data_IF_421661727379
#
_entry.id   IF_421661727379
#
_cell.length_a   1.000
_cell.length_b   1.000
_cell.length_c   1.000
_cell.angle_alpha   90.00
_cell.angle_beta   90.00
_cell.angle_gamma   90.00
#
_symmetry.space_group_name_H-M   'P 1'
#
loop_
_entity.id
_entity.type
_entity.pdbx_description
1 polymer ?
#
# COMPACT_ATOMS: atom_id res chain seq x y z
N UNK A 1 10.97 -7.38 17.38
CA UNK A 1 10.85 -7.92 15.82
C UNK A 1 12.55 -7.58 15.89
N UNK A 2 13.01 -8.56 14.67
CA UNK A 2 14.21 -8.78 14.69
C UNK A 2 14.54 -8.70 12.37
N UNK A 3 14.83 -7.73 12.54
CA UNK A 3 15.24 -6.77 11.13
C UNK A 3 16.78 -7.70 10.71
N UNK A 4 17.46 -8.18 11.32
CA UNK A 4 18.45 -9.10 10.98
C UNK A 4 18.00 -9.85 9.78
N UNK A 5 17.01 -10.38 9.78
CA UNK A 5 15.95 -12.09 9.04
C UNK A 5 15.27 -11.69 9.01
N UNK A 6 14.52 -10.51 8.74
CA UNK A 6 13.51 -9.91 8.21
C UNK A 6 13.09 -8.66 8.06
N UNK A 7 11.90 -8.35 7.78
CA UNK A 7 11.87 -6.88 6.88
C UNK A 7 10.34 -6.22 7.43
N UNK A 8 10.78 -5.09 7.97
CA UNK A 8 9.56 -4.08 8.99
C UNK A 8 8.61 -3.72 8.19
N UNK A 9 7.20 -3.88 8.52
CA UNK A 9 5.73 -3.41 7.42
C UNK A 9 6.47 -2.57 6.49
N UNK A 10 5.62 -2.69 5.72
CA UNK A 10 5.70 -2.08 4.21
C UNK A 10 5.58 -0.89 4.59
N UNK A 11 6.46 0.20 3.65
CA UNK A 11 6.04 1.70 3.75
C UNK A 11 5.08 2.34 3.61
N UNK A 12 3.99 1.59 2.64
CA UNK A 12 2.29 1.78 2.16
C UNK A 12 1.72 1.41 3.71
N UNK A 13 2.11 0.22 4.86
CA UNK A 13 1.41 -0.06 5.61
C UNK A 13 1.26 1.17 6.40
N UNK A 14 -0.36 1.68 7.26
CA UNK A 14 -0.77 2.82 7.71
C UNK A 14 -1.34 2.37 9.35
N UNK A 15 -1.04 3.40 10.13
CA UNK A 15 -1.59 3.02 11.07
C UNK A 15 -2.47 4.59 11.52
N UNK A 16 -3.52 4.74 11.23
CA UNK A 16 -4.25 5.74 11.43
C UNK A 16 -4.42 7.00 10.61
N UNK A 17 -4.06 6.13 8.69
CA UNK A 17 -4.15 6.60 7.81
C UNK A 17 -2.86 7.43 7.55
N UNK A 18 -1.86 6.65 8.48
CA UNK A 18 -0.32 7.74 8.27
C UNK A 18 0.52 6.40 7.96
N UNK A 19 1.36 6.51 6.61
CA UNK A 19 1.84 5.68 6.10
C UNK A 19 3.42 5.90 7.06
N UNK A 20 3.64 4.52 6.83
CA UNK A 20 5.20 4.60 7.21
C UNK A 20 5.21 4.46 8.67
N UNK A 21 4.44 4.71 9.52
CA UNK A 21 4.32 4.50 10.88
C UNK A 21 4.39 3.43 11.20
N UNK A 22 3.68 1.98 10.70
CA UNK A 22 4.41 0.46 11.02
C UNK A 22 5.39 0.19 10.84
N UNK A 23 6.10 0.40 9.92
CA UNK A 23 7.18 0.73 9.55
C UNK A 23 8.67 1.49 10.32
N UNK A 24 8.42 2.45 10.93
CA UNK A 24 8.74 2.57 11.87
C UNK A 24 8.86 2.97 12.89
N UNK A 25 7.78 2.23 13.76
CA UNK A 25 7.62 1.50 14.88
C UNK A 25 8.70 0.26 14.98
N UNK A 26 8.49 -1.03 13.44
CA UNK A 26 9.18 -1.78 13.60
C UNK A 26 10.87 -1.46 13.80
N UNK A 27 11.10 -0.47 13.15
CA UNK A 27 12.57 -0.01 12.95
C UNK A 27 12.99 0.05 14.30
N UNK A 28 12.04 0.59 15.13
CA UNK A 28 12.74 1.26 16.23
C UNK A 28 12.90 0.51 17.82
N UNK A 29 11.40 -1.11 17.22
CA UNK A 29 11.46 -1.95 18.43
C UNK A 29 12.88 -2.65 18.01
N UNK A 30 13.39 -2.84 16.44
CA UNK A 30 13.86 -3.89 16.60
C UNK A 30 15.41 -2.69 16.53
N UNK A 31 15.86 -1.92 16.76
CA UNK A 31 16.77 -0.97 17.30
C UNK A 31 16.88 -1.23 18.94
N UNK A 32 15.37 -0.83 19.78
CA UNK A 32 15.48 -1.43 21.09
C UNK A 32 16.04 -2.63 21.70
N UNK A 33 15.98 -3.43 20.81
CA UNK A 33 16.16 -5.33 20.79
C UNK A 33 17.64 -5.48 20.21
N UNK A 34 18.39 -4.26 19.81
CA UNK A 34 19.51 -5.11 18.93
C UNK A 34 19.70 -5.56 18.11
N UNK A 35 18.40 -5.26 17.16
CA UNK A 35 17.85 -6.24 15.66
C UNK A 35 17.32 -5.68 14.73
N UNK A 36 18.33 -4.48 14.92
CA UNK A 36 18.10 -3.52 13.54
C UNK A 36 18.92 -4.08 11.97
N UNK A 37 19.85 -4.63 12.37
CA UNK A 37 20.34 -4.77 11.02
C UNK A 37 20.98 -3.93 10.29
N UNK A 38 20.60 -3.19 8.69
CA UNK A 38 20.81 -3.23 8.17
C UNK A 38 20.34 -1.46 8.16
N UNK A 39 19.31 -1.61 8.35
CA UNK A 39 17.98 -0.20 8.05
C UNK A 39 18.82 0.85 9.38
N UNK A 40 18.34 1.68 9.08
CA UNK A 40 18.02 2.86 10.25
C UNK A 40 16.56 3.58 9.86
N UNK A 41 16.69 4.34 11.23
CA UNK A 41 15.12 4.75 11.49
C UNK A 41 15.44 6.29 11.96
N UNK A 42 16.48 6.72 12.19
CA UNK A 42 16.91 8.22 12.32
C UNK A 42 17.44 9.25 11.48
N UNK A 43 17.35 8.69 10.16
CA UNK A 43 17.23 9.32 8.93
C UNK A 43 16.35 9.08 7.99
N UNK A 44 15.90 9.89 6.53
CA UNK A 44 15.51 9.15 5.58
C UNK A 44 14.02 9.76 6.48
N UNK A 45 12.88 8.56 5.75
CA UNK A 45 11.38 8.61 5.86
C UNK A 45 11.28 8.12 7.16
N UNK A 46 11.80 8.29 8.21
CA UNK A 46 11.03 7.92 9.84
C UNK A 46 11.72 8.58 10.04
N UNK A 47 12.92 9.49 10.02
CA UNK A 47 13.31 11.17 10.42
C UNK A 47 11.86 11.73 9.65
N UNK A 48 12.06 11.91 8.53
CA UNK A 48 10.04 12.63 7.91
C UNK A 48 9.26 12.47 8.81
N UNK A 49 8.47 11.47 8.69
CA UNK A 49 7.65 11.35 9.88
C UNK A 49 7.44 11.73 10.91
N UNK A 50 8.34 11.60 11.99
CA UNK A 50 8.46 11.89 13.45
C UNK A 50 8.91 13.68 13.13
N UNK A 51 9.04 14.13 12.27
CA UNK A 51 9.13 15.42 12.16
C UNK A 51 8.00 16.35 11.66
N UNK A 52 7.05 15.71 10.75
CA UNK A 52 5.84 15.31 10.32
C UNK A 52 5.11 15.67 11.83
N UNK A 53 5.11 14.84 12.26
CA UNK A 53 4.17 14.30 13.46
C UNK A 53 4.73 15.41 14.79
N UNK A 54 5.93 16.43 14.66
CA UNK A 54 6.07 17.16 15.36
C UNK A 54 6.89 16.72 17.03
N UNK A 55 6.94 14.95 16.48
CA UNK A 55 7.58 14.71 18.41
C UNK A 55 9.13 14.53 17.83
N UNK A 56 9.84 14.36 19.51
CA UNK A 56 11.52 14.19 19.35
C UNK A 56 11.69 12.70 18.92
N UNK A 57 12.82 12.54 18.28
CA UNK A 57 13.37 10.93 18.06
C UNK A 57 13.34 10.23 19.23
N UNK A 58 14.31 10.85 20.26
CA UNK A 58 14.39 10.07 21.91
C UNK A 58 13.06 10.30 22.58
N UNK A 59 12.37 10.67 22.54
CA UNK A 59 10.70 10.92 22.91
C UNK A 59 9.82 9.70 22.19
N UNK A 60 9.62 9.61 20.99
CA UNK A 60 9.30 8.80 20.09
C UNK A 60 10.33 7.22 20.67
N UNK A 61 11.57 7.07 20.39
CA UNK A 61 12.24 5.69 20.90
C UNK A 61 11.66 5.36 22.27
N UNK A 62 11.52 6.58 23.58
CA UNK A 62 11.12 6.06 24.96
C UNK A 62 9.77 5.45 25.06
N UNK A 63 9.26 6.31 24.20
CA UNK A 63 7.40 5.56 24.26
C UNK A 63 7.43 4.51 23.60
N UNK A 64 7.73 4.05 22.31
CA UNK A 64 7.57 2.61 21.71
C UNK A 64 8.50 1.86 22.68
N UNK A 65 9.48 2.08 23.77
CA UNK A 65 9.85 1.19 24.43
C UNK A 65 9.55 0.55 25.82
N UNK A 66 8.31 1.47 26.08
CA UNK A 66 7.20 1.25 27.43
C UNK A 66 6.03 0.50 26.58
N UNK A 67 5.78 0.20 24.87
CA UNK A 67 4.25 0.08 24.66
C UNK A 67 4.31 -1.36 23.67
N UNK A 68 3.70 -2.17 23.97
CA UNK A 68 3.71 -3.32 23.70
C UNK A 68 3.32 -3.40 22.24
N UNK A 69 2.36 -2.92 21.57
CA UNK A 69 1.35 -2.95 20.17
C UNK A 69 1.16 -1.28 19.85
N UNK A 70 0.82 -1.33 18.46
CA UNK A 70 0.70 -0.44 17.52
C UNK A 70 -0.29 0.87 18.02
N UNK A 71 -1.72 0.29 18.69
CA UNK A 71 -2.61 1.27 19.54
C UNK A 71 -1.99 2.16 20.36
N UNK A 72 -1.14 1.32 21.50
CA UNK A 72 -0.55 2.00 22.64
C UNK A 72 0.29 3.47 22.34
N UNK A 73 0.89 2.92 21.06
CA UNK A 73 1.73 3.92 20.30
C UNK A 73 1.28 4.84 19.80
N UNK A 74 -0.08 4.79 19.26
CA UNK A 74 -0.49 5.46 18.58
C UNK A 74 -1.76 6.64 19.81
N UNK A 75 -1.94 6.20 21.35
CA UNK A 75 -2.67 7.05 21.94
C UNK A 75 -1.36 7.72 22.78
N UNK A 76 -0.29 7.52 22.71
CA UNK A 76 0.53 8.67 23.12
C UNK A 76 0.81 9.40 22.23
N UNK A 77 1.13 9.23 20.44
CA UNK A 77 1.23 10.20 19.61
C UNK A 77 0.13 10.80 19.63
N UNK A 78 -1.29 10.31 19.66
CA UNK A 78 -2.42 11.05 19.80
C UNK A 78 -2.07 12.52 21.26
N UNK A 79 -1.38 12.38 22.07
CA UNK A 79 -1.25 12.90 23.37
C UNK A 79 0.02 14.20 23.40
N UNK A 80 0.91 13.68 22.00
CA UNK A 80 2.41 14.38 22.26
C UNK A 80 2.51 15.11 20.98
N UNK A 81 1.83 14.41 20.07
CA UNK A 81 2.41 15.03 18.76
C UNK A 81 1.62 16.50 18.43
N UNK A 82 2.22 17.16 17.87
CA UNK A 82 1.51 18.54 16.61
C UNK A 82 0.09 17.82 16.18
N UNK A 83 -1.09 18.15 16.38
CA UNK A 83 -2.32 18.46 15.82
C UNK A 83 -2.28 18.28 14.17
N UNK A 84 -2.78 17.29 13.38
CA UNK A 84 -2.78 17.20 11.93
C UNK A 84 -3.83 16.76 11.30
N UNK A 85 -4.39 17.55 10.55
CA UNK A 85 -6.04 17.44 9.98
C UNK A 85 -5.58 16.34 8.70
N UNK A 86 -7.03 15.76 8.29
CA UNK A 86 -6.99 14.74 7.74
C UNK A 86 -6.04 15.03 5.94
N UNK A 87 -6.13 16.27 5.69
CA UNK A 87 -5.70 17.10 4.82
C UNK A 87 -4.09 17.38 4.72
N UNK A 88 -3.40 17.33 5.92
CA UNK A 88 -2.46 17.15 6.31
C UNK A 88 -1.67 15.99 6.28
N UNK A 89 -2.09 14.61 6.68
CA UNK A 89 -2.04 13.81 6.79
C UNK A 89 -2.01 12.88 4.76
N UNK A 90 -3.23 13.55 4.38
CA UNK A 90 -3.16 13.38 2.86
C UNK A 90 -1.47 13.93 2.11
N UNK A 91 -1.71 15.11 2.28
CA UNK A 91 -0.53 15.79 1.71
C UNK A 91 0.99 14.27 2.21
N UNK A 92 1.01 14.30 2.99
CA UNK A 92 1.99 14.28 3.49
C UNK A 92 2.10 12.40 3.19
N UNK A 93 1.38 11.54 2.92
CA UNK A 93 1.08 10.52 2.22
C UNK A 93 1.27 10.61 0.83
N UNK A 94 0.68 11.71 0.24
CA UNK A 94 1.21 11.69 -1.17
C UNK A 94 2.70 11.96 -1.32
N UNK A 95 3.35 12.74 -0.53
CA UNK A 95 4.67 13.16 -0.36
C UNK A 95 5.42 12.08 -0.38
N UNK A 96 5.04 10.95 0.24
CA UNK A 96 5.91 10.02 0.88
C UNK A 96 6.05 9.14 -0.38
N UNK A 97 4.87 8.40 -1.16
CA UNK A 97 4.77 7.76 -1.74
C UNK A 97 5.14 8.02 -3.02
N UNK A 98 4.81 9.35 -3.60
CA UNK A 98 5.22 9.28 -4.80
C UNK A 98 6.88 10.25 -4.86
N UNK A 99 7.64 9.97 -3.83
CA UNK A 99 9.12 10.21 -3.81
C UNK A 99 9.53 9.60 -4.67
N UNK A 100 10.63 10.35 -5.24
CA UNK A 100 11.40 9.33 -6.52
C UNK A 100 12.38 9.63 -5.97
N UNK A 101 13.77 8.92 -6.58
CA UNK A 101 14.89 9.45 -6.39
C UNK A 101 15.16 10.61 -7.35
N UNK A 102 16.54 11.54 -5.90
CA UNK A 102 16.81 12.42 -7.41
C UNK A 102 17.97 12.52 -8.34
N UNK A 103 18.38 13.25 -9.45
CA UNK A 103 18.98 12.75 -10.32
C UNK A 103 20.70 12.39 -9.93
N UNK A 104 20.94 12.97 -8.82
CA UNK A 104 22.23 12.85 -8.15
C UNK A 104 22.32 11.09 -7.52
N UNK A 105 21.51 10.53 -7.26
CA UNK A 105 21.16 9.29 -7.03
C UNK A 105 20.57 8.54 -8.22
N UNK A 106 20.66 8.84 -9.36
CA UNK A 106 20.45 7.67 -10.45
C UNK A 106 21.26 6.92 -10.41
N UNK A 107 22.91 6.96 -10.47
CA UNK A 107 23.40 5.29 -9.80
C UNK A 107 23.17 4.64 -9.15
N UNK A 108 22.75 5.18 -8.13
CA UNK A 108 22.94 4.43 -6.89
C UNK A 108 21.82 3.53 -7.02
N UNK A 109 20.14 3.78 -7.51
CA UNK A 109 18.88 2.75 -7.85
C UNK A 109 19.36 2.20 -8.90
N UNK A 110 20.13 2.80 -9.95
CA UNK A 110 20.56 1.50 -11.17
C UNK A 110 21.57 0.46 -10.53
N UNK A 111 22.36 0.23 -9.64
CA UNK A 111 23.12 -0.45 -8.87
C UNK A 111 22.10 -1.38 -7.97
N UNK A 112 20.91 -0.64 -7.30
CA UNK A 112 20.02 -1.46 -6.02
C UNK A 112 19.31 -2.36 -7.18
N UNK A 113 18.75 -1.66 -8.28
CA UNK A 113 18.04 -2.55 -8.97
C UNK A 113 18.64 -3.73 -9.75
N UNK A 114 20.02 -3.60 -10.02
CA UNK A 114 20.49 -4.53 -10.79
C UNK A 114 21.13 -5.43 -9.60
N UNK A 115 20.98 -5.43 -8.70
CA UNK A 115 21.83 -6.53 -7.51
C UNK A 115 19.88 -7.06 -7.27
N UNK A 116 19.05 -6.84 -7.63
CA UNK A 116 18.32 -7.91 -7.49
C UNK A 116 17.39 -8.21 -8.60
N UNK A 117 18.35 -8.01 -10.18
CA UNK A 117 17.60 -8.72 -11.19
C UNK A 117 17.20 -8.06 -12.13
N UNK A 118 16.62 -6.74 -11.85
CA UNK A 118 15.78 -5.33 -12.24
C UNK A 118 15.99 -4.69 -12.78
N UNK A 119 17.01 -4.04 -13.70
CA UNK A 119 17.77 -3.39 -14.23
C UNK A 119 16.53 -1.91 -14.79
N UNK A 120 15.62 -2.36 -15.44
CA UNK A 120 14.96 -1.88 -16.30
C UNK A 120 13.96 -0.80 -15.32
N UNK A 121 13.89 -1.47 -14.18
CA UNK A 121 12.73 -0.51 -13.36
C UNK A 121 13.75 0.70 -12.68
N UNK A 122 14.82 0.88 -12.67
CA UNK A 122 15.57 2.19 -11.84
C UNK A 122 14.75 3.18 -12.24
N UNK A 123 14.52 3.62 -12.96
CA UNK A 123 14.34 5.01 -13.64
C UNK A 123 12.64 5.13 -13.85
N UNK A 124 11.96 3.75 -13.50
CA UNK A 124 10.68 3.74 -13.11
C UNK A 124 10.37 4.31 -11.65
N UNK A 125 11.09 3.29 -10.34
CA UNK A 125 10.22 3.08 -9.27
C UNK A 125 10.59 4.39 -8.07
N UNK A 126 9.30 4.59 -6.88
CA UNK A 126 9.56 5.84 -6.11
C UNK A 126 10.70 4.73 -5.35
N UNK A 127 10.82 5.36 -3.54
CA UNK A 127 11.57 4.95 -3.13
C UNK A 127 10.86 3.63 -2.10
N UNK A 128 9.30 3.85 -1.86
CA UNK A 128 8.13 2.82 -1.76
C UNK A 128 8.28 1.99 -2.66
N UNK A 129 7.77 2.17 -3.79
CA UNK A 129 8.20 1.15 -5.13
C UNK A 129 9.27 0.13 -4.70
N UNK A 130 10.57 0.84 -4.86
CA UNK A 130 11.69 0.07 -4.51
C UNK A 130 11.74 -0.45 -3.21
N UNK A 131 11.20 0.00 -2.44
CA UNK A 131 11.65 -1.34 -0.70
C UNK A 131 10.67 -2.17 -1.27
N UNK A 132 9.36 -2.03 -1.65
CA UNK A 132 8.76 -3.12 -1.37
C UNK A 132 9.07 -4.04 -2.36
N UNK A 133 9.70 -3.85 -3.30
CA UNK A 133 10.46 -4.62 -4.52
C UNK A 133 11.52 -5.53 -4.50
N UNK A 134 12.47 -4.89 -3.19
CA UNK A 134 13.91 -5.59 -2.86
C UNK A 134 13.09 -6.47 -1.78
N UNK A 135 12.60 -6.33 -1.00
CA UNK A 135 11.98 -7.06 0.50
C UNK A 135 10.51 -8.22 -0.31
N UNK A 136 10.52 -8.35 -1.66
CA UNK A 136 9.90 -9.16 -2.57
C UNK A 136 8.45 -9.18 -1.64
N UNK A 137 7.80 -8.16 -1.53
CA UNK A 137 6.51 -8.46 -0.54
C UNK A 137 5.56 -8.53 -1.13
N UNK A 138 4.94 -9.78 -0.45
CA UNK A 138 3.24 -10.53 -0.99
C UNK A 138 2.50 -10.48 -0.32
N UNK A 139 1.46 -9.89 -0.35
CA UNK A 139 0.58 -10.07 0.68
C UNK A 139 -0.04 -11.83 0.85
N UNK A 140 -0.23 -11.85 1.96
CA UNK A 140 -0.71 -13.17 2.58
C UNK A 140 -1.62 -13.89 1.91
N UNK A 141 -0.76 -14.96 2.11
CA UNK A 141 -2.40 -15.90 0.97
C UNK A 141 -3.49 -16.38 1.79
N UNK A 142 -4.41 -16.19 1.32
CA UNK A 142 -5.87 -16.20 1.96
C UNK A 142 -6.84 -17.46 1.17
N UNK A 143 -7.27 -18.28 1.81
CA UNK A 143 -8.28 -19.40 1.22
C UNK A 143 -9.86 -18.88 1.32
N UNK A 144 -9.92 -18.31 2.62
CA UNK A 144 -11.62 -17.93 2.99
C UNK A 144 -12.07 -16.91 2.07
N UNK A 145 -13.57 -16.85 1.91
CA UNK A 145 -14.13 -15.39 1.84
C UNK A 145 -14.09 -14.53 2.93
N UNK A 146 -13.97 -13.14 2.94
CA UNK A 146 -14.08 -12.70 4.21
C UNK A 146 -15.59 -11.67 3.41
N UNK A 147 -16.06 -11.37 4.95
CA UNK A 147 -17.18 -10.72 4.96
C UNK A 147 -17.31 -9.19 4.97
N UNK A 148 -17.16 -8.63 3.44
CA UNK A 148 -17.37 -7.12 3.34
C UNK A 148 -17.71 -6.12 3.51
N UNK A 149 -19.32 -6.65 4.70
CA UNK A 149 -20.22 -6.20 4.96
C UNK A 149 -19.52 -5.35 6.16
N UNK A 150 -18.53 -6.01 6.79
CA UNK A 150 -17.60 -5.69 8.00
C UNK A 150 -16.05 -5.62 7.94
N UNK A 151 -15.89 -5.92 6.87
CA UNK A 151 -14.27 -5.80 7.21
C UNK A 151 -14.13 -5.71 5.56
N UNK A 152 -12.96 -4.53 5.20
CA UNK A 152 -12.95 -4.40 4.15
C UNK A 152 -11.52 -5.01 3.02
N UNK A 153 -12.22 -4.97 1.65
CA UNK A 153 -10.89 -6.11 1.45
C UNK A 153 -9.49 -5.49 1.56
N UNK A 154 -8.26 -6.58 1.24
CA UNK A 154 -6.69 -5.78 1.69
C UNK A 154 -6.64 -5.34 0.51
N UNK A 155 -5.70 -4.10 1.51
CA UNK A 155 -5.21 -2.94 1.06
C UNK A 155 -4.64 -2.49 -0.55
N UNK A 156 -5.15 -1.69 -1.11
CA UNK A 156 -4.96 -1.52 -2.78
C UNK A 156 -3.25 -1.55 -3.08
N UNK A 157 -2.73 -1.34 -1.93
CA UNK A 157 -1.34 -1.20 -2.51
C UNK A 157 -0.30 -3.34 -2.13
N UNK A 158 -1.00 -3.86 -1.27
CA UNK A 158 -0.97 -5.16 -1.25
C UNK A 158 -0.95 -6.03 -2.90
N UNK A 159 0.59 -6.56 -2.89
CA UNK A 159 0.61 -7.49 -4.60
C UNK A 159 0.39 -8.76 -4.46
N UNK A 160 0.15 -9.50 -5.53
CA UNK A 160 0.39 -10.95 -6.00
C UNK A 160 0.74 -10.80 -6.67
N UNK A 161 1.73 -11.49 -7.29
CA UNK A 161 2.51 -11.65 -8.64
C UNK A 161 3.48 -10.30 -9.12
N UNK A 162 3.66 -9.61 -8.25
CA UNK A 162 4.28 -8.20 -8.43
C UNK A 162 3.50 -7.21 -8.48
N UNK A 163 1.75 -7.77 -8.75
CA UNK A 163 0.94 -6.75 -9.24
C UNK A 163 -0.17 -5.81 -7.87
N UNK A 164 -0.18 -4.51 -7.86
CA UNK A 164 -0.94 -4.07 -6.77
C UNK A 164 -2.64 -4.33 -6.65
N UNK A 165 -3.16 -4.36 -5.71
CA UNK A 165 -4.60 -3.87 -6.03
C UNK A 165 -5.36 -5.45 -6.65
N UNK A 166 -4.61 -6.74 -6.80
CA UNK A 166 -4.40 -7.68 -7.33
C UNK A 166 -5.39 -8.67 -5.84
N UNK A 167 -4.51 -8.51 -4.45
CA UNK A 167 -5.15 -9.41 -3.86
C UNK A 167 -6.75 -8.39 -3.63
N UNK A 168 -6.85 -7.37 -3.25
CA UNK A 168 -7.97 -6.75 -3.14
C UNK A 168 -9.23 -7.12 -3.72
N UNK A 169 -8.62 -7.57 -5.77
CA UNK A 169 -9.30 -8.17 -6.73
C UNK A 169 -9.85 -9.24 -6.09
N UNK A 170 -9.01 -9.98 -6.01
CA UNK A 170 -9.09 -11.64 -5.36
C UNK A 170 -10.61 -11.78 -4.15
N UNK A 171 -10.44 -10.38 -3.09
CA UNK A 171 -11.73 -11.00 -2.15
C UNK A 171 -12.83 -10.53 -2.75
N UNK A 172 -13.14 -9.73 -3.50
CA UNK A 172 -14.08 -8.55 -4.22
C UNK A 172 -14.82 -9.77 -4.83
N UNK A 173 -14.08 -10.36 -5.64
CA UNK A 173 -14.56 -11.36 -6.73
C UNK A 173 -15.14 -12.85 -5.33
N UNK A 174 -14.38 -13.27 -4.20
CA UNK A 174 -14.66 -14.11 -3.35
C UNK A 174 -15.90 -13.45 -2.82
N UNK A 175 -15.85 -12.88 -2.54
CA UNK A 175 -16.86 -11.99 -1.50
C UNK A 175 -18.24 -12.52 -2.59
N UNK A 176 -18.07 -11.89 -3.75
CA UNK A 176 -19.52 -11.75 -4.51
C UNK A 176 -19.88 -13.79 -4.37
N UNK A 177 -19.12 -14.72 -5.47
CA UNK A 177 -18.87 -16.18 -4.69
C UNK A 177 -19.66 -16.63 -3.87
N UNK A 178 -19.38 -15.80 -2.42
CA UNK A 178 -19.84 -16.66 -1.12
C UNK A 178 -21.48 -15.29 -1.01
N UNK A 179 -21.83 -14.36 -1.27
CA UNK A 179 -22.50 -13.52 -1.09
C UNK A 179 -22.23 -12.93 -0.40
N UNK A 180 -21.47 -12.08 -0.02
CA UNK A 180 -20.66 -11.10 1.46
C UNK A 180 -19.65 -9.98 1.06
N UNK A 181 -20.79 -9.37 0.31
CA UNK A 181 -20.03 -8.47 -1.12
C UNK A 181 -19.89 -7.29 -0.10
N UNK A 182 -20.80 -7.02 0.76
CA UNK A 182 -21.49 -5.58 1.33
C UNK A 182 -21.95 -4.71 0.12
N UNK A 183 -20.98 -3.19 0.31
CA UNK A 183 -21.52 -2.01 -1.11
C UNK A 183 -20.20 -2.21 -1.75
N UNK A 184 -19.32 -3.11 -1.97
CA UNK A 184 -18.21 -3.23 -2.46
C UNK A 184 -18.47 -3.70 -4.10
N UNK A 185 -18.24 -3.46 -5.10
CA UNK A 185 -18.16 -3.72 -6.78
C UNK A 185 -17.06 -3.57 -6.63
N UNK A 186 -16.85 -4.56 -8.08
CA UNK A 186 -15.58 -5.77 -8.70
C UNK A 186 -15.42 -5.33 -9.31
N UNK A 187 -16.23 -5.30 -10.84
CA UNK A 187 -16.29 -5.44 -12.07
C UNK A 187 -16.22 -4.21 -12.21
N UNK A 188 -15.83 -3.29 -11.68
CA UNK A 188 -15.16 -1.98 -12.01
C UNK A 188 -13.41 -1.37 -11.79
N UNK A 189 -13.72 0.20 -12.26
CA UNK A 189 -12.47 1.06 -11.75
C UNK A 189 -11.13 0.12 -12.06
N UNK A 190 -10.65 0.08 -10.63
CA UNK A 190 -9.13 -0.16 -10.35
C UNK A 190 -8.79 -1.93 -11.17
N UNK A 191 -10.21 -3.01 -10.25
CA UNK A 191 -10.12 -4.12 -11.08
C UNK A 191 -10.16 -4.52 -12.24
N UNK A 192 -10.89 -3.37 -13.35
CA UNK A 192 -10.54 -3.27 -14.54
C UNK A 192 -9.34 -2.97 -14.90
N UNK A 193 -8.56 -1.96 -14.34
CA UNK A 193 -7.71 -1.83 -15.15
C UNK A 193 -6.40 -2.78 -14.63
N UNK A 194 -6.85 -3.46 -13.64
CA UNK A 194 -5.58 -4.94 -13.34
C UNK A 194 -5.84 -6.05 -14.74
N UNK A 195 -7.24 -6.02 -14.87
CA UNK A 195 -7.50 -7.58 -15.49
C UNK A 195 -7.78 -6.98 -17.16
N UNK A 196 -7.66 -5.50 -17.66
CA UNK A 196 -7.29 -5.58 -19.05
C UNK A 196 -6.07 -5.75 -19.29
N UNK A 197 -5.01 -4.82 -18.23
CA UNK A 197 -3.18 -5.27 -18.16
C UNK A 197 -3.30 -6.95 -18.28
N UNK A 198 -3.95 -7.56 -17.71
CA UNK A 198 -3.52 -9.22 -17.49
C UNK A 198 -3.98 -9.34 -18.69
N UNK A 199 -4.89 -8.64 -19.51
CA UNK A 199 -5.66 -9.80 -21.10
C UNK A 199 -6.74 -10.49 -20.64
N UNK A 200 -7.09 -10.38 -19.15
CA UNK A 200 -8.39 -11.18 -18.80
C UNK A 200 -9.81 -10.23 -18.67
N UNK A 201 -11.04 -10.74 -18.56
CA UNK A 201 -11.91 -10.28 -18.25
C UNK A 201 -12.22 -10.93 -17.13
N UNK A 202 -13.76 -10.47 -16.40
CA UNK A 202 -13.87 -10.86 -15.04
C UNK A 202 -14.74 -11.88 -15.08
N UNK A 203 -15.15 -12.29 -16.01
CA UNK A 203 -15.98 -13.47 -16.34
C UNK A 203 -14.92 -14.62 -15.99
N UNK A 204 -14.47 -14.59 -16.85
CA UNK A 204 -13.13 -15.75 -17.01
C UNK A 204 -12.18 -16.06 -15.42
N UNK A 205 -12.00 -14.78 -14.72
CA UNK A 205 -11.33 -14.87 -13.29
C UNK A 205 -12.41 -15.34 -12.40
N UNK A 206 -13.74 -14.97 -12.49
CA UNK A 206 -15.16 -15.52 -11.72
C UNK A 206 -15.08 -16.82 -12.03
N UNK A 207 -14.56 -17.42 -13.09
CA UNK A 207 -15.13 -18.75 -13.75
C UNK A 207 -14.33 -19.48 -12.96
N UNK A 208 -12.99 -19.11 -13.05
CA UNK A 208 -11.46 -20.20 -12.27
C UNK A 208 -11.32 -20.00 -10.84
N UNK A 209 -12.29 -18.78 -10.19
CA UNK A 209 -12.57 -19.01 -8.91
C UNK A 209 -13.34 -20.19 -8.21
N UNK A 210 -14.54 -20.23 -8.96
CA UNK A 210 -15.48 -21.25 -8.62
C UNK A 210 -15.12 -22.27 -8.50
N UNK A 211 -13.40 -22.79 -9.26
CA UNK A 211 -12.94 -24.36 -9.08
C UNK A 211 -12.17 -24.47 -8.01
N UNK A 212 -11.34 -23.24 -7.93
CA UNK A 212 -10.71 -23.12 -6.59
C UNK A 212 -10.68 -21.51 -5.85
N UNK A 213 -10.47 -21.33 -5.02
CA UNK A 213 -10.86 -19.83 -4.64
C UNK A 213 -9.73 -19.30 -4.09
N UNK A 214 -8.49 -20.05 -3.52
CA UNK A 214 -7.81 -19.97 -2.81
C UNK A 214 -6.78 -18.99 -3.53
N UNK A 215 -5.72 -17.70 -2.77
CA UNK A 215 -5.08 -17.13 -3.69
C UNK A 215 -3.92 -18.24 -4.49
N UNK A 216 -3.17 -19.04 -3.82
CA UNK A 216 -2.41 -19.73 -4.38
C UNK A 216 -2.48 -20.37 -5.50
N UNK A 217 -4.19 -20.73 -5.79
CA UNK A 217 -4.59 -21.08 -7.33
C UNK A 217 -4.81 -20.26 -8.27
N UNK A 218 -5.38 -19.08 -7.18
CA UNK A 218 -5.65 -17.78 -8.48
C UNK A 218 -4.11 -17.25 -8.99
N UNK A 219 -3.45 -17.38 -8.21
CA UNK A 219 -1.72 -16.75 -8.80
C UNK A 219 -1.34 -17.96 -9.50
N UNK A 220 -1.45 -19.20 -9.41
CA UNK A 220 -1.22 -20.26 -10.53
C UNK A 220 -1.87 -20.27 -11.55
N UNK A 221 -3.26 -19.95 -11.82
CA UNK A 221 -3.73 -19.75 -13.08
C UNK A 221 -4.24 -18.17 -13.56
N UNK A 222 -3.83 -17.37 -12.76
CA UNK A 222 -3.51 -15.77 -13.65
C UNK A 222 -2.40 -16.28 -14.18
N UNK A 223 -1.20 -16.54 -13.68
CA UNK A 223 0.46 -16.89 -14.64
C UNK A 223 -0.21 -17.50 -15.45
N UNK A 224 -0.78 -18.33 -15.71
CA UNK A 224 -1.06 -19.54 -16.93
C UNK A 224 -1.68 -18.80 -17.84
N UNK A 225 -2.84 -17.75 -17.57
CA UNK A 225 -3.68 -17.29 -18.59
C UNK A 225 -3.58 -15.98 -19.31
N UNK A 226 -2.62 -15.24 -18.38
CA UNK A 226 -2.17 -13.50 -18.52
C UNK A 226 -1.69 -13.70 -19.67
N UNK A 227 -1.72 -12.31 -20.23
CA UNK A 227 -0.51 -11.59 -21.23
C UNK A 227 0.87 -11.58 -20.42
N UNK A 228 2.08 -12.40 -20.67
CA UNK A 228 3.41 -12.16 -20.35
C UNK A 228 3.90 -10.65 -20.01
N UNK A 229 4.29 -10.34 -19.17
CA UNK A 229 4.26 -9.04 -18.37
C UNK A 229 5.97 -9.36 -18.42
N UNK A 230 6.65 -8.34 -18.52
CA UNK A 230 7.87 -7.97 -17.97
C UNK A 230 7.86 -7.14 -16.58
N UNK A 231 8.64 -7.33 -15.94
CA UNK A 231 9.23 -6.44 -14.74
C UNK A 231 8.70 -4.87 -15.02
N UNK A 232 9.22 -4.21 -16.31
CA UNK A 232 9.25 -2.97 -16.63
C UNK A 232 7.79 -2.50 -16.95
N UNK A 233 7.26 -3.08 -17.53
CA UNK A 233 5.36 -3.28 -17.65
C UNK A 233 4.84 -3.25 -16.25
N UNK A 234 5.12 -4.36 -15.30
CA UNK A 234 4.35 -4.69 -14.14
C UNK A 234 4.49 -3.26 -13.04
N UNK A 235 5.82 -2.52 -13.26
CA UNK A 235 6.44 -1.42 -12.56
C UNK A 235 5.81 -0.47 -13.57
N UNK A 236 5.70 -0.02 -14.23
CA UNK A 236 5.07 0.80 -14.75
C UNK A 236 3.06 1.01 -14.60
N UNK A 237 2.83 -0.26 -14.61
CA UNK A 237 1.73 -0.53 -14.48
C UNK A 237 1.60 -0.06 -12.79
N UNK A 238 1.64 -0.90 -11.62
CA UNK A 238 1.68 -0.38 -10.58
C UNK A 238 1.85 0.84 -10.67
N UNK A 239 2.80 1.62 -10.61
CA UNK A 239 2.80 3.18 -10.65
C UNK A 239 1.50 4.17 -11.25
N UNK A 240 0.80 3.33 -12.21
CA UNK A 240 -0.32 4.39 -12.98
C UNK A 240 -1.33 4.01 -11.93
N UNK A 241 -1.54 2.77 -11.33
CA UNK A 241 -2.72 2.31 -10.51
C UNK A 241 -2.47 3.11 -9.19
N UNK A 242 -1.46 3.50 -8.82
CA UNK A 242 -0.86 3.98 -7.72
C UNK A 242 -1.36 5.49 -7.72
N UNK A 243 -0.81 5.93 -8.84
CA UNK A 243 -0.81 7.63 -9.29
C UNK A 243 -2.29 7.63 -10.14
N UNK A 244 -3.16 6.89 -10.24
CA UNK A 244 -4.28 7.32 -10.85
C UNK A 244 -5.10 8.47 -10.32
N UNK A 245 -4.97 9.50 -10.54
CA UNK A 245 -5.95 10.97 -10.09
C UNK A 245 -6.81 10.78 -10.89
N UNK A 246 -8.44 11.28 -10.44
CA UNK A 246 -9.39 12.17 -11.72
C UNK A 246 -9.07 12.62 -12.24
N UNK A 247 -8.92 12.65 -14.17
CA UNK A 247 -8.69 13.66 -14.69
C UNK A 247 -9.35 13.64 -15.82
N UNK A 248 -10.30 13.27 -15.70
CA UNK A 248 -11.65 13.52 -16.37
C UNK A 248 -12.79 14.69 -15.72
N UNK A 249 -13.42 15.05 -16.50
CA UNK A 249 -14.54 16.35 -15.41
C UNK A 249 -15.27 15.35 -14.61
N UNK A 250 -15.87 14.45 -15.80
CA UNK A 250 -16.82 13.10 -15.22
C UNK A 250 -16.16 12.31 -13.80
N UNK A 251 -15.08 12.36 -13.89
CA UNK A 251 -14.48 11.69 -13.06
C UNK A 251 -13.70 12.42 -11.69
N UNK A 252 -13.83 14.02 -11.97
CA UNK A 252 -13.19 14.44 -10.96
C UNK A 252 -14.31 14.53 -10.15
N UNK A 253 -15.56 15.25 -10.62
CA UNK A 253 -17.16 15.23 -10.05
C UNK A 253 -17.36 14.11 -9.18
N UNK A 254 -17.42 12.60 -9.95
CA UNK A 254 -17.88 11.87 -9.09
C UNK A 254 -16.60 11.67 -7.76
N UNK A 255 -15.55 11.75 -8.09
CA UNK A 255 -14.89 11.62 -6.81
C UNK A 255 -14.38 12.82 -6.46
N UNK A 256 -15.09 14.12 -6.64
CA UNK A 256 -15.34 15.17 -5.21
C UNK A 256 -16.65 14.84 -4.57
N UNK A 257 -17.33 13.98 -5.10
CA UNK A 257 -19.05 13.53 -4.99
C UNK A 257 -18.42 12.53 -3.50
N UNK A 258 -17.74 11.52 -3.66
CA UNK A 258 -17.53 10.55 -2.78
C UNK A 258 -16.76 11.12 -1.74
N UNK A 259 -16.08 11.65 -1.85
CA UNK A 259 -15.21 12.46 -0.71
C UNK A 259 -16.12 13.86 0.13
N UNK A 260 -16.84 14.17 -0.49
CA UNK A 260 -17.70 15.09 0.06
C UNK A 260 -18.60 14.42 1.45
N UNK A 261 -19.39 13.35 0.73
CA UNK A 261 -19.88 12.07 1.10
C UNK A 261 -19.44 11.70 2.64
N UNK A 262 -18.01 11.34 1.89
CA UNK A 262 -17.46 10.70 3.46
C UNK A 262 -16.87 12.12 4.44
N UNK A 263 -17.33 13.03 4.07
CA UNK A 263 -16.83 14.25 4.98
C UNK A 263 -15.18 14.19 4.64
N UNK A 264 -14.79 14.50 3.71
CA UNK A 264 -13.23 14.36 3.60
C UNK A 264 -13.05 15.48 2.33
N UNK A 265 -14.14 16.46 1.70
CA UNK A 265 -14.37 17.23 1.00
C UNK A 265 -12.71 18.12 0.81
N UNK A 266 -12.08 18.28 1.37
CA UNK A 266 -10.48 19.30 1.28
C UNK A 266 -9.81 18.23 0.93
N UNK A 267 -9.61 17.35 0.31
CA UNK A 267 -8.71 16.08 -0.09
C UNK A 267 -9.19 15.75 -1.67
N UNK A 268 -10.07 16.80 -2.15
CA UNK A 268 -10.49 16.07 -3.50
C UNK A 268 -9.50 16.00 -4.40
N UNK A 269 -8.80 17.07 -4.55
CA UNK A 269 -7.59 17.28 -5.05
C UNK A 269 -5.73 16.86 -5.19
N UNK A 270 -5.99 15.92 -4.47
CA UNK A 270 -4.83 15.47 -3.02
C UNK A 270 -4.74 13.86 -3.34
N UNK A 271 -5.74 12.99 -3.62
CA UNK A 271 -6.18 11.76 -3.12
C UNK A 271 -6.44 11.07 -4.56
N UNK A 272 -5.31 10.26 -4.50
CA UNK A 272 -5.46 9.04 -5.98
C UNK A 272 -6.66 8.04 -5.61
N UNK A 273 -6.80 7.34 -6.34
CA UNK A 273 -8.33 6.50 -6.18
C UNK A 273 -7.89 5.22 -5.25
N UNK A 274 -6.58 5.13 -5.26
CA UNK A 274 -5.74 4.00 -4.64
C UNK A 274 -6.01 4.85 -2.74
N UNK A 275 -5.39 6.11 -3.07
CA UNK A 275 -5.87 7.11 -1.15
C UNK A 275 -7.28 6.97 -0.76
N UNK A 276 -8.35 7.14 -2.23
CA UNK A 276 -9.86 7.20 -1.13
C UNK A 276 -9.79 6.35 -1.04
N UNK A 277 -9.33 4.80 -1.30
CA UNK A 277 -10.18 3.33 -1.28
C UNK A 277 -9.48 3.42 0.45
N UNK A 278 -8.09 3.84 0.85
CA UNK A 278 -7.72 3.73 2.00
C UNK A 278 -8.36 4.64 2.76
N UNK A 279 -9.08 5.90 2.73
CA UNK A 279 -9.50 6.48 2.95
C UNK A 279 -10.97 5.95 3.71
N UNK A 280 -11.88 5.65 2.98
CA UNK A 280 -13.05 4.69 3.01
C UNK A 280 -13.04 3.71 3.51
N UNK A 281 -12.02 3.10 3.40
CA UNK A 281 -11.84 1.33 4.57
C UNK A 281 -11.73 2.07 5.68
N UNK A 282 -11.11 2.77 6.20
CA UNK A 282 -10.95 3.78 7.46
C UNK A 282 -11.98 4.20 8.39
N UNK A 283 -12.75 4.40 7.74
CA UNK A 283 -14.35 4.75 8.04
C UNK A 283 -15.29 3.82 8.90
N UNK A 284 -15.10 2.63 8.35
CA UNK A 284 -15.92 1.68 8.59
C UNK A 284 -15.31 0.65 9.88
#
# INVERSE_FOLDING_TARGET
>A
MDLINGFPRSPYARLHNVVSLPSTIDKIRADLNGTLGEYVWQSGFSKWLIDFLGVHQDATRDAIATRPDDDSVWEWLQQNMQPRTNEDIARFNRDMIERRWSPERASRIQELCESIGKPGVSDIVTYFEWQDLEENRQAEYQSEPIDLSVTPPRDPYQKLLGLVNLPRTLDKARAELAGTTGDYIWRTGQSLLLLDFLGLTPDELFEALRTDHSDKSMCEWISSNMLSRSDVEIAFFNRGAIQNYPVTADRMEAHERMLTDAGLAPMTTITTAFERLCWDDALL
#
